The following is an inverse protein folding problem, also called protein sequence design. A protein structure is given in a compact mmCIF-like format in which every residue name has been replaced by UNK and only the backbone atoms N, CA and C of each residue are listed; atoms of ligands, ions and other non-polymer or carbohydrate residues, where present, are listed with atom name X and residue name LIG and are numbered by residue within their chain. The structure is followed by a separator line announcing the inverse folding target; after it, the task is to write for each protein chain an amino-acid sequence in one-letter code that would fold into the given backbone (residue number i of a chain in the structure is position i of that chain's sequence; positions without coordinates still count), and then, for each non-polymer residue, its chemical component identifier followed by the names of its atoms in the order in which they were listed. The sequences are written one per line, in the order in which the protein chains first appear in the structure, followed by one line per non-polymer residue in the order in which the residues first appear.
data_IF_467622133240
#
_entry.id   IF_467622133240
#
_cell.length_a   1.000
_cell.length_b   1.000
_cell.length_c   1.000
_cell.angle_alpha   90.00
_cell.angle_beta   90.00
_cell.angle_gamma   90.00
#
_symmetry.space_group_name_H-M   'P 1'
#
loop_
_entity.id
_entity.type
_entity.pdbx_description
1 polymer ?
#
# COMPACT_ATOMS: atom_id res chain seq x y z
N UNK A 1 17.46 -35.51 11.71
CA UNK A 1 16.70 -34.22 11.30
C UNK A 1 15.35 -34.13 11.65
N UNK A 2 15.95 -33.49 12.67
CA UNK A 2 14.75 -32.82 13.37
C UNK A 2 13.52 -31.64 13.55
N UNK A 3 12.41 -32.05 12.79
CA UNK A 3 11.18 -31.01 12.63
C UNK A 3 11.14 -29.78 13.22
N UNK A 4 12.25 -28.83 13.54
CA UNK A 4 12.25 -28.03 14.10
C UNK A 4 10.86 -27.33 14.92
N UNK A 5 9.47 -27.36 14.15
CA UNK A 5 8.10 -26.93 14.78
C UNK A 5 7.27 -27.59 14.35
N UNK A 6 6.49 -28.74 14.99
CA UNK A 6 5.41 -29.65 15.05
C UNK A 6 5.66 -30.55 14.57
N UNK A 7 4.98 -31.64 14.50
CA UNK A 7 4.47 -33.50 14.19
C UNK A 7 4.32 -33.55 12.66
N UNK A 8 4.91 -34.28 11.72
CA UNK A 8 4.32 -34.19 10.45
C UNK A 8 2.90 -34.63 10.39
N UNK A 9 2.39 -35.88 11.34
CA UNK A 9 0.89 -36.34 11.53
C UNK A 9 -0.11 -35.07 11.37
N UNK A 10 0.08 -34.41 11.98
CA UNK A 10 -0.53 -32.55 12.32
C UNK A 10 -0.68 -31.90 10.88
N UNK A 11 -0.04 -32.22 9.69
CA UNK A 11 -0.33 -31.02 8.66
C UNK A 11 -1.59 -31.10 8.28
N UNK A 12 -1.78 -30.22 7.54
CA UNK A 12 -3.27 -29.93 6.88
C UNK A 12 -3.15 -30.34 5.58
N UNK A 13 -3.90 -30.94 5.12
CA UNK A 13 -4.50 -31.78 3.90
C UNK A 13 -4.38 -30.81 2.85
N UNK A 14 -3.26 -30.88 1.75
CA UNK A 14 -3.35 -29.90 0.93
C UNK A 14 -3.79 -30.21 -0.33
N UNK A 15 -4.89 -29.71 -1.32
CA UNK A 15 -5.40 -29.62 -2.37
C UNK A 15 -4.49 -29.43 -3.51
N UNK A 16 -3.66 -30.04 -4.17
CA UNK A 16 -2.71 -29.10 -5.33
C UNK A 16 -2.12 -31.08 -5.98
N UNK A 17 -1.66 -30.77 -7.32
CA UNK A 17 -0.97 -31.58 -7.77
C UNK A 17 0.29 -31.91 -7.67
N UNK A 18 0.52 -30.98 -6.58
CA UNK A 18 2.31 -31.42 -6.32
C UNK A 18 2.94 -30.55 -5.29
N UNK A 19 3.61 -31.27 -4.35
CA UNK A 19 4.05 -30.51 -3.23
C UNK A 19 5.44 -30.56 -3.16
N UNK A 20 6.01 -30.01 -2.27
CA UNK A 20 7.31 -30.53 -1.59
C UNK A 20 7.48 -29.79 -0.12
N UNK A 21 8.21 -30.41 0.74
CA UNK A 21 8.62 -30.17 1.68
C UNK A 21 9.77 -29.36 1.79
N UNK A 22 9.82 -28.18 1.99
CA UNK A 22 11.18 -27.08 2.34
C UNK A 22 11.84 -27.44 3.22
N UNK A 23 13.24 -27.27 2.88
CA UNK A 23 14.31 -27.51 4.09
C UNK A 23 14.19 -26.43 5.34
N UNK A 24 13.91 -26.89 6.62
CA UNK A 24 13.73 -26.94 8.11
C UNK A 24 11.96 -26.46 7.84
N UNK A 25 11.17 -26.94 7.62
CA UNK A 25 10.04 -27.18 7.40
C UNK A 25 9.35 -29.01 7.34
N UNK A 26 8.10 -28.39 8.50
CA UNK A 26 7.42 -30.00 8.62
C UNK A 26 6.41 -30.52 7.89
N UNK A 27 5.45 -29.49 6.57
CA UNK A 27 4.47 -29.71 6.20
C UNK A 27 4.40 -29.62 4.74
N UNK A 28 4.26 -30.28 4.48
CA UNK A 28 4.06 -30.44 2.58
C UNK A 28 3.60 -28.43 2.36
N UNK A 29 4.28 -27.70 1.26
CA UNK A 29 3.68 -26.41 0.73
C UNK A 29 3.33 -27.10 -1.00
N UNK A 30 2.44 -26.46 -1.16
CA UNK A 30 1.88 -26.76 -3.12
C UNK A 30 3.32 -25.88 -3.49
N UNK A 31 3.32 -26.56 -4.89
CA UNK A 31 4.31 -25.79 -5.76
C UNK A 31 3.69 -26.15 -7.28
N UNK A 32 4.32 -25.12 -8.18
CA UNK A 32 3.88 -24.98 -9.35
C UNK A 32 2.08 -24.74 -9.37
N UNK A 33 1.82 -23.95 -8.60
CA UNK A 33 0.34 -23.50 -8.47
C UNK A 33 0.55 -22.07 -8.83
N UNK A 34 -0.36 -21.35 -9.02
CA UNK A 34 -1.17 -19.86 -9.45
C UNK A 34 -1.57 -19.80 -8.18
N UNK A 35 -1.01 -19.03 -7.34
CA UNK A 35 -1.53 -18.79 -5.95
C UNK A 35 -2.48 -17.59 -6.08
N UNK A 36 -2.10 -16.80 -7.71
CA UNK A 36 -2.89 -15.41 -7.30
C UNK A 36 -4.19 -15.52 -8.13
N UNK A 37 -4.43 -16.37 -8.89
CA UNK A 37 -5.27 -17.03 -9.40
C UNK A 37 -6.20 -17.87 -8.44
N UNK A 38 -6.17 -17.67 -7.42
CA UNK A 38 -7.13 -17.96 -6.11
C UNK A 38 -8.19 -17.37 -5.62
N UNK A 39 -9.28 -17.89 -5.61
CA UNK A 39 -11.02 -17.76 -5.54
C UNK A 39 -11.01 -17.98 -4.01
N UNK A 40 -11.39 -17.91 -3.12
CA UNK A 40 -11.38 -15.65 -3.16
C UNK A 40 -10.06 -15.39 -3.38
N UNK A 41 -9.83 -14.14 -4.30
CA UNK A 41 -8.53 -13.56 -4.35
C UNK A 41 -7.51 -13.75 -2.85
N UNK A 42 -6.52 -13.63 -2.72
CA UNK A 42 -5.50 -13.75 -1.58
C UNK A 42 -4.88 -12.61 -1.13
N UNK A 43 -5.50 -11.50 -1.89
CA UNK A 43 -4.89 -10.15 -1.45
C UNK A 43 -5.72 -9.36 -1.54
N UNK A 44 -5.45 -8.13 -0.83
CA UNK A 44 -6.78 -7.14 -0.98
C UNK A 44 -6.64 -6.33 -2.08
N UNK A 45 -7.83 -5.97 -2.46
CA UNK A 45 -7.88 -5.17 -3.70
C UNK A 45 -6.77 -4.20 -3.92
N UNK A 46 -6.40 -3.61 -3.28
CA UNK A 46 -5.71 -2.24 -3.21
C UNK A 46 -4.28 -2.95 -2.97
N UNK A 47 -4.11 -4.45 -3.20
CA UNK A 47 -2.61 -4.64 -3.09
C UNK A 47 -2.13 -5.59 -4.50
N UNK A 48 -0.94 -5.68 -4.57
CA UNK A 48 -0.50 -6.29 -6.09
C UNK A 48 0.27 -7.46 -5.63
N UNK A 49 -0.93 -9.21 -6.25
CA UNK A 49 -0.45 -10.16 -5.93
C UNK A 49 1.10 -10.67 -6.31
N UNK A 50 1.97 -10.77 -6.27
CA UNK A 50 3.14 -11.70 -6.47
C UNK A 50 2.88 -13.19 -6.58
N UNK A 51 3.57 -13.88 -7.36
CA UNK A 51 3.28 -15.55 -7.06
C UNK A 51 4.59 -15.89 -6.48
N UNK A 52 3.98 -16.58 -5.34
CA UNK A 52 5.51 -16.98 -4.63
C UNK A 52 5.55 -18.12 -5.06
N UNK A 53 6.71 -18.94 -4.29
CA UNK A 53 7.23 -20.45 -4.96
C UNK A 53 6.75 -21.41 -3.78
N UNK A 54 5.88 -20.92 -2.86
CA UNK A 54 5.09 -21.58 -1.90
C UNK A 54 3.63 -20.62 -1.31
N UNK A 55 3.40 -20.11 -2.59
CA UNK A 55 2.01 -18.93 -1.67
C UNK A 55 2.41 -17.87 -2.25
N UNK A 56 0.57 -17.37 -2.49
CA UNK A 56 0.93 -15.76 -3.17
C UNK A 56 1.39 -14.74 -1.76
N UNK A 57 2.29 -14.03 -2.52
CA UNK A 57 2.82 -12.68 -1.40
C UNK A 57 2.19 -11.73 -1.90
N UNK A 58 1.38 -10.78 -0.87
CA UNK A 58 0.97 -9.50 -1.05
C UNK A 58 1.70 -8.58 -0.95
N UNK A 59 1.54 -6.78 -1.37
CA UNK A 59 2.44 -5.94 -1.12
C UNK A 59 1.59 -4.76 -1.53
N UNK A 60 0.94 -3.79 -0.47
CA UNK A 60 -0.11 -2.72 -0.96
C UNK A 60 0.53 -1.92 -1.86
N UNK A 61 -0.36 -1.51 -2.52
CA UNK A 61 0.12 -0.44 -3.79
C UNK A 61 0.34 0.67 -3.76
N UNK A 62 1.12 1.77 -4.30
CA UNK A 62 1.69 2.40 -3.83
C UNK A 62 0.60 3.43 -3.40
N UNK A 63 0.62 4.80 -2.24
CA UNK A 63 -0.11 5.26 -1.82
C UNK A 63 -1.31 4.32 -0.90
N UNK A 64 -1.44 3.20 -0.47
CA UNK A 64 -1.49 2.36 0.90
C UNK A 64 -0.62 2.23 1.72
N UNK A 65 -0.93 1.66 2.73
CA UNK A 65 0.07 0.52 3.76
C UNK A 65 -0.65 -0.69 4.44
N UNK A 66 0.23 -1.42 4.61
CA UNK A 66 -0.64 -2.78 5.68
C UNK A 66 0.52 -4.03 5.38
N UNK A 67 -0.51 -4.89 5.35
CA UNK A 67 0.45 -6.27 5.12
C UNK A 67 -0.04 -7.08 4.04
N UNK A 68 -0.92 -6.07 3.04
CA UNK A 68 -0.90 -6.88 1.38
C UNK A 68 -2.24 -7.70 1.43
N UNK A 69 -3.05 -7.94 2.59
CA UNK A 69 -3.78 -8.86 2.94
C UNK A 69 -5.56 -8.11 3.46
N UNK A 70 -4.37 -7.18 4.16
CA UNK A 70 -5.34 -5.58 4.31
C UNK A 70 -4.33 -4.42 4.02
N UNK A 71 -5.15 -3.39 3.52
CA UNK A 71 -4.50 -2.44 2.77
C UNK A 71 -5.03 -0.85 2.81
N UNK A 72 -4.60 0.02 3.88
CA UNK A 72 -5.51 1.08 4.02
C UNK A 72 -5.06 2.49 3.78
N UNK A 73 -5.69 3.16 3.00
CA UNK A 73 -5.04 4.06 2.11
C UNK A 73 -4.32 5.14 3.38
N UNK A 74 -3.46 5.21 2.65
CA UNK A 74 -2.38 6.60 3.43
C UNK A 74 -2.85 8.03 3.54
N UNK A 75 -3.44 8.89 4.54
CA UNK A 75 -4.55 10.06 3.96
C UNK A 75 -3.06 11.07 4.21
N UNK A 76 -2.29 11.60 2.99
CA UNK A 76 -1.50 12.56 2.90
C UNK A 76 -1.91 13.99 3.09
N UNK A 77 -3.20 13.94 3.57
CA UNK A 77 -3.73 15.48 3.84
C UNK A 77 -3.23 15.38 5.48
N UNK A 78 -3.65 14.26 6.14
CA UNK A 78 -2.98 13.97 7.48
C UNK A 78 -1.62 15.28 8.02
N UNK A 79 -0.58 15.45 7.19
CA UNK A 79 0.33 15.69 7.37
C UNK A 79 0.12 17.22 6.79
N UNK A 80 -0.50 17.98 6.29
CA UNK A 80 -0.45 19.25 5.59
C UNK A 80 -0.96 20.21 6.79
N UNK A 81 -1.38 19.55 7.89
CA UNK A 81 -1.53 20.41 9.03
C UNK A 81 -0.44 21.23 9.25
N UNK A 82 0.54 20.78 8.82
CA UNK A 82 2.18 21.17 9.36
C UNK A 82 2.73 22.22 8.64
N UNK A 83 1.88 22.63 7.03
CA UNK A 83 2.48 23.58 6.43
C UNK A 83 2.01 24.95 6.86
N UNK A 84 0.87 25.21 7.61
CA UNK A 84 0.65 26.60 8.40
C UNK A 84 1.57 27.22 9.28
N UNK A 85 2.36 26.82 10.17
CA UNK A 85 3.65 26.77 11.07
C UNK A 85 4.73 26.70 10.89
N UNK A 86 5.52 27.24 10.39
CA UNK A 86 7.05 27.59 10.39
C UNK A 86 7.91 26.01 10.17
N UNK A 87 8.35 25.90 9.01
CA UNK A 87 9.54 25.41 9.44
C UNK A 87 10.33 24.31 8.07
N UNK A 88 11.62 25.01 7.26
CA UNK A 88 12.42 24.40 6.32
C UNK A 88 11.02 23.92 5.21
N UNK A 89 11.68 24.30 3.79
CA UNK A 89 10.97 23.78 2.19
C UNK A 89 11.44 22.42 2.03
N UNK A 90 12.62 21.91 2.65
CA UNK A 90 13.13 20.61 2.40
C UNK A 90 11.98 19.16 2.50
N UNK A 91 10.94 19.81 3.34
CA UNK A 91 10.25 18.22 4.08
C UNK A 91 9.00 18.70 3.35
N UNK A 92 8.57 19.33 2.09
CA UNK A 92 7.43 19.39 1.04
C UNK A 92 7.85 18.27 0.26
N UNK A 93 8.30 17.87 -0.26
CA UNK A 93 8.80 17.35 -1.37
C UNK A 93 9.02 16.17 -1.53
N UNK A 94 8.87 15.42 -0.55
CA UNK A 94 8.59 13.84 0.14
C UNK A 94 7.37 12.77 0.00
N UNK A 95 6.39 13.67 0.49
CA UNK A 95 4.99 13.62 0.93
C UNK A 95 4.18 13.98 0.64
N UNK A 96 4.06 14.92 -1.02
CA UNK A 96 2.98 14.94 -1.34
C UNK A 96 2.54 16.84 -0.71
N UNK A 97 3.00 17.34 -0.06
CA UNK A 97 2.75 18.63 -0.35
C UNK A 97 1.89 19.11 -0.74
N UNK A 98 0.63 19.94 -0.77
CA UNK A 98 -0.04 21.40 -1.12
C UNK A 98 0.85 22.86 -0.97
N UNK A 99 0.81 23.38 -1.99
CA UNK A 99 1.75 24.55 -1.96
C UNK A 99 0.39 25.97 -1.59
N UNK A 100 0.80 27.24 -2.00
CA UNK A 100 0.35 28.57 -1.15
C UNK A 100 -1.35 28.87 -2.24
N UNK A 101 -2.16 28.95 -1.14
CA UNK A 101 -3.57 29.60 -1.85
C UNK A 101 -4.50 27.93 -1.69
N UNK A 102 -3.54 26.77 -1.55
CA UNK A 102 -4.50 25.54 -1.56
C UNK A 102 -4.79 25.09 -0.61
N UNK A 103 -5.88 23.39 -0.66
CA UNK A 103 -6.48 22.98 0.21
C UNK A 103 -5.95 21.37 -0.13
N UNK A 104 -5.20 20.78 0.82
CA UNK A 104 -5.01 19.49 0.34
C UNK A 104 -7.12 18.51 0.12
N UNK A 105 -6.92 17.27 -0.65
CA UNK A 105 -8.39 16.60 -0.55
C UNK A 105 -7.52 15.89 -0.45
N UNK A 106 -7.89 14.33 0.34
CA UNK A 106 -7.33 13.13 0.46
C UNK A 106 -8.21 11.95 -0.68
N UNK A 107 -7.56 11.42 -1.43
CA UNK A 107 -8.18 10.09 -2.03
C UNK A 107 -7.73 8.92 -2.01
N UNK A 108 -8.55 7.49 -2.46
CA UNK A 108 -7.99 6.49 -2.25
C UNK A 108 -6.47 6.29 -3.18
N UNK A 109 -5.46 6.00 -2.25
CA UNK A 109 -3.78 5.17 -3.35
C UNK A 109 -3.42 7.05 -3.53
N UNK A 110 -3.89 8.45 -3.22
CA UNK A 110 -3.28 9.72 -3.94
C UNK A 110 -4.02 10.51 -3.37
N UNK A 111 -3.63 11.96 -3.44
CA UNK A 111 -4.37 12.98 -3.10
C UNK A 111 -4.07 14.01 -3.95
N UNK A 112 -4.80 15.53 -3.81
CA UNK A 112 -4.82 16.34 -4.89
C UNK A 112 -5.06 18.09 -4.14
N UNK A 113 -4.71 18.31 -4.40
CA UNK A 113 -4.45 20.58 -3.91
C UNK A 113 -5.76 20.97 -4.58
N UNK A 114 -6.45 21.88 -4.10
CA UNK A 114 -7.46 22.66 -4.72
C UNK A 114 -7.12 24.18 -4.44
N UNK A 115 -7.90 24.91 -4.83
CA UNK A 115 -7.51 26.25 -4.84
C UNK A 115 -8.97 26.49 -3.66
N UNK A 116 -8.23 27.56 -2.62
CA UNK A 116 -8.96 28.20 -1.46
C UNK A 116 -9.89 29.20 -2.59
N UNK A 117 -10.98 29.42 -2.18
CA UNK A 117 -11.76 30.35 -2.68
C UNK A 117 -11.13 31.46 -2.78
N UNK A 118 -11.10 32.28 -3.77
CA UNK A 118 -10.53 33.83 -4.37
C UNK A 118 -8.93 33.47 -4.71
N UNK A 119 -8.40 32.07 -5.07
CA UNK A 119 -7.16 32.11 -5.35
C UNK A 119 -7.30 31.54 -6.94
N UNK A 120 -6.86 31.78 -7.67
CA UNK A 120 -6.72 30.83 -9.22
C UNK A 120 -5.59 29.88 -8.93
N UNK A 121 -6.24 28.81 -9.82
CA UNK A 121 -4.81 27.93 -10.44
C UNK A 121 -3.48 27.91 -10.89
N UNK A 122 -2.73 28.62 -10.56
CA UNK A 122 -1.18 27.90 -11.28
C UNK A 122 -0.80 27.07 -11.51
N UNK A 123 -1.28 25.75 -10.92
CA UNK A 123 -0.61 24.43 -11.37
C UNK A 123 -1.14 23.79 -10.80
N UNK A 124 -0.91 22.06 -10.41
CA UNK A 124 -1.46 21.19 -9.73
C UNK A 124 -1.52 21.43 -8.32
N UNK A 125 -0.06 22.08 -7.97
CA UNK A 125 -0.33 22.41 -6.44
C UNK A 125 -0.12 23.83 -5.93
N UNK A 126 -0.21 24.75 -7.02
CA UNK A 126 -0.50 26.02 -6.44
C UNK A 126 -1.85 26.88 -6.80
N UNK A 127 -1.99 27.98 -6.41
CA UNK A 127 -3.02 28.92 -6.38
C UNK A 127 -2.09 30.03 -6.47
N UNK A 128 -3.01 31.57 -6.90
CA UNK A 128 -2.47 32.51 -6.69
C UNK A 128 -3.65 33.54 -6.13
N UNK A 129 -3.53 34.46 -5.53
CA UNK A 129 -4.58 35.12 -4.72
C UNK A 129 -4.94 36.50 -5.98
N UNK A 130 -5.86 36.20 -6.73
CA UNK A 130 -6.38 37.44 -7.58
C UNK A 130 -6.85 38.38 -7.14
N UNK A 131 -7.31 38.26 -6.11
CA UNK A 131 -8.18 39.25 -5.27
C UNK A 131 -7.83 40.42 -4.55
N UNK A 132 -6.09 40.21 -4.74
CA UNK A 132 -5.38 42.02 -4.28
C UNK A 132 -5.06 42.23 -5.05
N UNK A 133 -5.48 43.02 -6.03
CA UNK A 133 -5.34 43.65 -7.58
C UNK A 133 -6.25 44.89 -6.91
#
# INVERSE_FOLDING_TARGET
MTCQFRKAENCPVLECNEQVTPENQCCPQCVNVDFCAAKPHPCDPNAECQNGPFGAKCKCKTGFFGNGTICYDIDECQWDDSARQQWDDSARQQLGGCQMGTMCINLPGSFKCDCLPGFQRLDERNCLDVIRI
#
